data_IF_047354746135
#
_entry.id   IF_047354746135
#
_cell.length_a   1.000
_cell.length_b   1.000
_cell.length_c   1.000
_cell.angle_alpha   90.00
_cell.angle_beta   90.00
_cell.angle_gamma   90.00
#
_symmetry.space_group_name_H-M   'P 1'
#
loop_
_entity.id
_entity.type
_entity.pdbx_description
1 polymer ?
#
# COMPACT_ATOMS: atom_id res chain seq x y z
N UNK A 1 -25.43 -0.82 -26.64
CA UNK A 1 -23.44 -0.77 -26.35
C UNK A 1 -23.46 -1.71 -25.36
N UNK A 2 -22.40 -2.49 -25.49
CA UNK A 2 -21.96 -3.79 -25.00
C UNK A 2 -20.82 -2.92 -24.10
N UNK A 3 -21.16 -2.36 -22.53
CA UNK A 3 -19.74 -2.29 -21.71
C UNK A 3 -19.31 -3.60 -21.36
N UNK A 4 -18.44 -3.74 -21.94
CA UNK A 4 -17.64 -5.05 -20.99
C UNK A 4 -17.22 -4.48 -20.02
N UNK A 5 -17.65 -4.21 -19.16
CA UNK A 5 -16.66 -4.14 -17.73
C UNK A 5 -15.54 -4.68 -17.19
N UNK A 6 -14.34 -3.69 -17.17
CA UNK A 6 -13.32 -4.59 -16.97
C UNK A 6 -13.47 -5.42 -15.99
N UNK A 7 -12.25 -6.77 -15.95
CA UNK A 7 -12.11 -7.24 -14.78
C UNK A 7 -11.61 -6.40 -13.69
N UNK A 8 -11.90 -6.18 -12.80
CA UNK A 8 -11.55 -5.21 -11.58
C UNK A 8 -10.01 -6.00 -11.08
N UNK A 9 -9.29 -5.59 -11.65
CA UNK A 9 -7.91 -5.81 -10.81
C UNK A 9 -8.18 -5.45 -9.35
N UNK A 10 -8.35 -6.85 -8.16
CA UNK A 10 -8.19 -6.21 -7.06
C UNK A 10 -7.24 -4.81 -6.87
N UNK A 11 -7.75 -3.57 -6.64
CA UNK A 11 -6.95 -2.50 -6.29
C UNK A 11 -5.93 -2.77 -4.95
N UNK A 12 -4.71 -2.47 -5.47
CA UNK A 12 -3.42 -2.41 -4.51
C UNK A 12 -3.85 -2.09 -3.30
N UNK A 13 -3.38 -2.63 -1.86
CA UNK A 13 -3.70 -2.12 -0.91
C UNK A 13 -2.57 -1.65 -0.07
N UNK A 14 -2.23 -0.99 0.95
CA UNK A 14 -1.20 -0.53 1.63
C UNK A 14 -0.99 -1.80 2.66
N UNK A 15 0.47 -2.72 2.69
CA UNK A 15 0.66 -3.71 3.29
C UNK A 15 1.20 -3.56 5.00
N UNK A 16 1.06 -2.06 5.57
CA UNK A 16 1.64 -1.68 6.69
C UNK A 16 -0.43 -1.38 7.38
N UNK A 17 -1.57 -1.05 6.57
CA UNK A 17 -2.83 -0.29 7.32
C UNK A 17 -4.03 -0.86 6.64
N UNK A 18 -3.57 -1.78 5.28
CA UNK A 18 -5.11 -2.01 4.55
C UNK A 18 -5.34 -0.76 3.97
N UNK A 19 -4.95 0.53 4.11
CA UNK A 19 -5.50 1.52 3.01
C UNK A 19 -5.17 1.22 1.57
N UNK A 20 -6.26 1.45 0.79
CA UNK A 20 -6.34 1.37 -0.64
C UNK A 20 -5.29 2.71 -1.29
N UNK A 21 -4.78 2.19 -2.59
CA UNK A 21 -3.80 2.52 -3.47
C UNK A 21 -3.41 2.89 -4.18
N UNK A 22 -3.92 3.15 -5.25
CA UNK A 22 -4.11 3.40 -6.35
C UNK A 22 -3.16 3.02 -7.39
N UNK A 23 -3.50 2.17 -8.58
CA UNK A 23 -2.61 1.37 -9.49
C UNK A 23 -1.02 2.78 -9.98
N UNK A 24 -1.54 4.01 -9.96
CA UNK A 24 -0.60 4.99 -10.71
C UNK A 24 0.31 5.38 -9.05
N UNK A 25 -0.06 5.60 -7.65
CA UNK A 25 0.63 5.29 -6.72
C UNK A 25 1.42 4.04 -6.84
N UNK A 26 0.98 2.99 -6.95
CA UNK A 26 2.15 1.46 -7.23
C UNK A 26 3.11 1.91 -8.27
N UNK A 27 2.57 2.22 -9.70
CA UNK A 27 3.49 2.60 -10.33
C UNK A 27 5.24 3.51 -10.36
N UNK A 28 4.65 4.51 -9.83
CA UNK A 28 5.90 5.75 -9.12
C UNK A 28 6.33 5.20 -8.26
N UNK A 29 5.98 4.23 -6.72
CA UNK A 29 6.63 4.48 -5.32
C UNK A 29 6.84 3.22 -4.74
N UNK A 30 6.02 2.24 -5.89
CA UNK A 30 6.42 0.51 -5.23
C UNK A 30 8.02 0.32 -5.79
N UNK A 31 8.84 -0.37 -5.30
CA UNK A 31 10.24 -1.31 -5.60
C UNK A 31 9.58 -1.98 -6.69
N UNK A 32 10.84 -2.25 -7.40
CA UNK A 32 10.63 -3.34 -8.27
C UNK A 32 9.95 -4.44 -8.46
N UNK A 33 9.06 -4.74 -8.77
CA UNK A 33 8.16 -6.39 -9.23
C UNK A 33 7.36 -6.94 -7.43
N UNK A 34 7.09 -5.65 -7.03
CA UNK A 34 5.81 -5.25 -6.19
C UNK A 34 4.74 -4.47 -6.87
N UNK A 35 3.47 -5.27 -6.54
CA UNK A 35 2.18 -5.26 -7.64
C UNK A 35 1.45 -4.12 -6.50
N UNK A 36 2.22 -3.83 -5.29
CA UNK A 36 1.74 -3.25 -4.34
C UNK A 36 3.02 -2.17 -3.25
N UNK A 37 2.38 -1.16 -2.55
CA UNK A 37 3.96 -0.56 -1.14
C UNK A 37 3.45 -0.74 -0.17
N UNK A 38 4.66 -1.02 0.30
CA UNK A 38 4.90 -1.47 1.69
C UNK A 38 4.03 -0.86 2.99
N UNK A 39 4.47 0.64 2.48
CA UNK A 39 4.00 1.55 3.29
C UNK A 39 3.33 3.03 2.78
N UNK A 40 2.31 3.45 3.06
CA UNK A 40 1.74 4.33 2.62
C UNK A 40 1.85 5.67 3.30
N UNK A 41 1.75 7.15 2.89
CA UNK A 41 1.64 8.33 3.36
C UNK A 41 0.56 8.62 4.47
N UNK A 42 -0.05 7.40 5.00
CA UNK A 42 -0.82 6.96 6.14
C UNK A 42 -0.39 7.02 7.16
N UNK A 43 1.22 6.55 7.02
CA UNK A 43 1.74 5.36 8.18
C UNK A 43 2.86 5.31 8.49
N UNK A 44 3.33 7.07 8.94
CA UNK A 44 4.56 7.75 8.70
C UNK A 44 5.35 6.99 10.21
N UNK A 45 4.42 6.61 11.11
CA UNK A 45 4.94 6.09 12.21
C UNK A 45 5.01 4.35 12.54
N UNK A 46 5.03 3.60 11.23
CA UNK A 46 4.46 2.25 11.71
C UNK A 46 5.41 1.26 11.25
N UNK A 47 6.00 0.29 12.35
CA UNK A 47 7.34 -0.39 12.58
C UNK A 47 7.20 -1.78 11.72
N UNK A 48 7.75 -2.40 11.10
CA UNK A 48 7.64 -3.64 11.30
C UNK A 48 8.62 -4.61 11.29
N UNK A 49 8.44 -5.39 12.10
CA UNK A 49 9.53 -6.54 13.13
C UNK A 49 8.80 -7.73 12.63
N UNK A 50 9.36 -8.14 11.39
CA UNK A 50 9.41 -9.70 10.99
C UNK A 50 8.37 -9.27 10.05
N UNK A 51 7.08 -10.35 10.21
CA UNK A 51 6.02 -10.48 9.88
C UNK A 51 4.53 -9.30 10.11
N UNK A 52 5.45 -8.68 11.77
CA UNK A 52 4.06 -8.01 12.74
C UNK A 52 4.17 -6.65 12.24
N UNK A 53 2.94 -5.70 11.78
CA UNK A 53 3.10 -4.34 11.79
C UNK A 53 2.65 -3.72 12.93
N UNK A 54 3.32 -2.59 13.59
CA UNK A 54 2.80 -1.88 14.52
C UNK A 54 3.21 -0.44 15.14
N UNK A 55 2.23 0.22 15.64
CA UNK A 55 2.37 1.99 15.73
C UNK A 55 4.20 1.97 16.68
N UNK A 56 4.94 3.02 16.47
CA UNK A 56 6.51 3.26 16.83
C UNK A 56 5.94 3.54 18.36
N UNK A 57 6.91 3.35 18.94
CA UNK A 57 6.87 3.83 20.82
C UNK A 57 7.17 5.28 20.47
N UNK A 58 8.19 5.94 19.63
CA UNK A 58 7.58 7.28 19.69
C UNK A 58 8.32 8.04 18.62
N UNK A 59 7.38 9.16 18.01
CA UNK A 59 7.76 9.70 17.23
C UNK A 59 9.03 10.05 16.29
N UNK A 60 9.38 10.36 15.37
CA UNK A 60 10.71 10.85 14.68
C UNK A 60 10.18 12.21 14.62
N UNK A 61 10.75 13.28 15.13
CA UNK A 61 10.85 14.49 14.46
C UNK A 61 12.31 14.68 14.00
#
# INVERSE_FOLDING_TARGET
MKFQGSTVSTMPDCLNCGGFITEQYVRVFAPTEMDTVRVCPNCPDMVREGNDVREAKSSRQ
#
